data_IF_345129680498
#
_entry.id   IF_345129680498
#
_cell.length_a   1.000
_cell.length_b   1.000
_cell.length_c   1.000
_cell.angle_alpha   90.00
_cell.angle_beta   90.00
_cell.angle_gamma   90.00
#
_symmetry.space_group_name_H-M   'P 1'
#
loop_
_entity.id
_entity.type
_entity.pdbx_description
1 polymer ?
#
# COMPACT_ATOMS: atom_id res chain seq x y z
N UNK A 1 -11.26 -9.39 4.45
CA UNK A 1 -10.85 -9.96 2.90
C UNK A 1 -10.79 -8.63 2.11
N UNK A 2 -10.21 -8.71 1.01
CA UNK A 2 -9.68 -8.35 -0.54
C UNK A 2 -11.06 -7.89 -1.01
N UNK A 3 -11.10 -7.36 -1.76
CA UNK A 3 -11.92 -6.91 -2.50
C UNK A 3 -13.52 -6.52 -2.30
N UNK A 4 -13.90 -6.24 -1.49
CA UNK A 4 -15.33 -6.13 -0.32
C UNK A 4 -16.57 -5.81 -1.38
N UNK A 5 -16.45 -4.94 -2.77
CA UNK A 5 -17.16 -4.66 -3.81
C UNK A 5 -17.39 -6.28 -4.60
N UNK A 6 -16.80 -7.04 -4.80
CA UNK A 6 -17.06 -8.03 -5.74
C UNK A 6 -17.55 -9.44 -4.72
N UNK A 7 -18.61 -9.76 -5.88
CA UNK A 7 -19.01 -11.20 -4.94
C UNK A 7 -18.17 -12.60 -4.37
N UNK A 8 -18.98 -12.84 -3.19
CA UNK A 8 -17.85 -13.94 -2.13
C UNK A 8 -17.45 -15.11 -3.18
N UNK A 9 -17.59 -15.42 -4.04
CA UNK A 9 -17.61 -16.88 -5.14
C UNK A 9 -16.21 -16.13 -5.59
N UNK A 10 -16.31 -15.20 -6.75
CA UNK A 10 -15.09 -14.51 -7.09
C UNK A 10 -14.37 -14.39 -6.71
N UNK A 11 -14.38 -13.81 -5.05
CA UNK A 11 -12.72 -13.50 -4.65
C UNK A 11 -12.31 -14.82 -3.88
N UNK A 12 -12.89 -15.62 -3.47
CA UNK A 12 -12.45 -16.63 -3.39
C UNK A 12 -11.87 -17.89 -4.49
N UNK A 13 -12.05 -17.70 -5.66
CA UNK A 13 -12.16 -18.69 -6.59
C UNK A 13 -10.32 -17.63 -7.03
N UNK A 14 -10.22 -15.99 -7.23
CA UNK A 14 -9.46 -15.51 -7.42
C UNK A 14 -8.34 -15.42 -6.37
N UNK A 15 -8.51 -15.47 -5.33
CA UNK A 15 -7.49 -15.88 -3.92
C UNK A 15 -6.86 -17.07 -4.13
N UNK A 16 -7.59 -18.04 -4.11
CA UNK A 16 -7.09 -19.77 -4.67
C UNK A 16 -6.27 -19.46 -5.60
N UNK A 17 -6.68 -18.91 -6.85
CA UNK A 17 -5.66 -18.89 -7.80
C UNK A 17 -3.82 -18.53 -8.04
N UNK A 18 -4.38 -17.42 -6.85
CA UNK A 18 -3.15 -16.60 -6.32
C UNK A 18 -2.53 -16.98 -5.80
N UNK A 19 -2.82 -17.51 -4.53
CA UNK A 19 -2.21 -18.33 -3.60
C UNK A 19 -1.42 -20.06 -4.35
N UNK A 20 -2.09 -20.44 -4.97
CA UNK A 20 -1.43 -21.61 -6.08
C UNK A 20 -0.78 -21.13 -7.05
N UNK A 21 -0.56 -20.05 -7.21
CA UNK A 21 0.59 -19.49 -7.96
C UNK A 21 1.62 -18.62 -7.36
N UNK A 22 1.70 -18.64 -5.70
CA UNK A 22 2.64 -18.44 -4.79
C UNK A 22 2.76 -17.15 -4.12
N UNK A 23 1.36 -15.88 -4.83
CA UNK A 23 0.74 -15.16 -3.62
C UNK A 23 0.48 -15.30 -2.16
N UNK A 24 1.12 -14.63 -1.49
CA UNK A 24 0.93 -14.39 0.23
C UNK A 24 0.20 -13.26 0.84
N UNK A 25 -0.94 -13.27 0.66
CA UNK A 25 -1.80 -12.76 1.05
C UNK A 25 -1.77 -12.29 2.92
N UNK A 26 -0.82 -10.93 3.24
CA UNK A 26 -0.64 -10.24 4.92
C UNK A 26 -1.53 -9.26 5.11
N UNK A 27 -3.19 -10.32 5.30
CA UNK A 27 -3.97 -9.11 5.70
C UNK A 27 -4.05 -8.72 7.45
N UNK A 28 -4.77 -7.54 7.92
CA UNK A 28 -4.65 -7.29 9.10
C UNK A 28 -3.46 -6.53 9.48
N UNK A 29 -2.80 -6.44 8.64
CA UNK A 29 -1.27 -5.95 8.89
C UNK A 29 -1.44 -4.60 8.22
N UNK A 30 -0.67 -3.57 9.07
CA UNK A 30 -0.22 -2.22 8.95
C UNK A 30 1.08 -2.07 8.98
N UNK A 31 1.91 -1.73 7.42
CA UNK A 31 2.91 -1.12 7.63
C UNK A 31 3.60 -0.04 8.62
N UNK A 32 4.40 -0.14 9.40
CA UNK A 32 4.63 0.73 10.45
C UNK A 32 6.13 1.49 9.82
N UNK A 33 7.21 0.97 8.95
CA UNK A 33 8.06 1.53 8.47
C UNK A 33 8.32 0.98 7.31
N UNK A 34 9.56 1.21 6.87
CA UNK A 34 10.20 0.54 5.20
C UNK A 34 11.59 0.75 5.25
N UNK A 35 12.89 0.18 5.03
CA UNK A 35 14.17 0.56 5.16
C UNK A 35 14.37 -0.05 3.88
N UNK A 36 15.32 0.83 3.02
CA UNK A 36 15.81 0.53 1.80
C UNK A 36 17.35 0.28 1.99
N UNK A 37 18.13 -1.07 1.63
CA UNK A 37 19.29 -1.85 1.72
C UNK A 37 19.72 -1.42 0.04
N UNK A 38 21.29 -1.29 -0.40
CA UNK A 38 21.42 -1.78 -1.55
C UNK A 38 20.72 -2.50 -2.59
N UNK A 39 20.25 -3.47 -2.10
CA UNK A 39 19.92 -4.09 -3.16
C UNK A 39 18.49 -5.08 -2.59
N UNK A 40 17.98 -4.73 -1.58
CA UNK A 40 16.82 -5.51 -0.67
C UNK A 40 15.99 -4.06 0.10
N UNK A 41 14.57 -4.53 0.32
CA UNK A 41 13.95 -3.38 0.91
C UNK A 41 13.54 -4.27 1.81
N UNK A 42 13.55 -4.26 3.83
CA UNK A 42 12.41 -4.12 4.75
C UNK A 42 11.23 -4.10 4.97
N UNK A 43 10.20 -4.23 5.41
CA UNK A 43 9.43 -3.55 5.53
C UNK A 43 8.73 -4.35 7.02
N UNK A 44 8.89 -3.23 8.01
CA UNK A 44 8.22 -3.44 9.68
C UNK A 44 6.42 -3.38 9.13
N UNK A 45 5.63 -4.53 10.06
CA UNK A 45 4.73 -4.11 10.15
C UNK A 45 4.53 -3.43 11.91
N UNK A 46 2.94 -3.32 11.89
CA UNK A 46 2.72 -2.71 13.13
C UNK A 46 2.64 -4.12 14.27
N UNK A 47 2.62 -4.99 13.62
CA UNK A 47 2.57 -6.46 14.60
C UNK A 47 3.80 -6.64 15.12
N UNK A 48 4.81 -6.18 14.73
CA UNK A 48 6.29 -6.66 14.68
C UNK A 48 6.86 -7.34 13.73
N UNK A 49 6.39 -7.98 12.78
CA UNK A 49 6.83 -8.95 11.90
C UNK A 49 7.56 -8.36 10.89
N UNK A 50 8.29 -8.75 10.14
CA UNK A 50 9.81 -8.25 9.52
C UNK A 50 9.52 -8.78 8.05
N UNK A 51 9.60 -8.41 7.33
CA UNK A 51 9.56 -8.90 5.61
C UNK A 51 10.89 -8.65 4.69
N UNK A 52 11.35 -9.10 4.27
CA UNK A 52 12.50 -8.46 3.52
C UNK A 52 12.12 -8.96 1.85
N UNK A 53 12.20 -8.59 1.28
CA UNK A 53 12.36 -8.50 -0.43
C UNK A 53 12.78 -7.75 -1.62
N UNK A 54 13.06 -8.26 -2.53
CA UNK A 54 14.28 -7.47 -3.58
C UNK A 54 13.63 -6.34 -4.20
N UNK A 55 12.31 -5.76 -4.02
CA UNK A 55 11.15 -4.95 -4.36
C UNK A 55 10.19 -5.09 -3.74
N UNK A 56 9.73 -3.32 -3.35
CA UNK A 56 8.18 -3.12 -3.11
C UNK A 56 7.56 -2.37 -3.82
N UNK A 57 6.13 -2.44 -3.92
CA UNK A 57 5.42 -2.13 -5.09
C UNK A 57 4.13 -1.38 -4.49
N UNK A 58 4.18 -0.02 -3.86
CA UNK A 58 2.96 0.52 -3.16
C UNK A 58 1.45 0.67 -4.15
N UNK A 59 -0.10 0.11 -4.17
CA UNK A 59 -0.78 0.32 -4.64
C UNK A 59 -1.94 0.32 -3.60
N UNK A 60 -1.85 1.69 -2.62
CA UNK A 60 -3.26 1.95 -2.14
C UNK A 60 -3.73 2.98 -2.70
N UNK A 61 -4.61 2.79 -3.70
CA UNK A 61 -4.83 3.64 -4.58
C UNK A 61 -4.86 4.45 -5.68
N UNK A 62 -5.37 5.20 -6.28
CA UNK A 62 -5.03 6.39 -7.29
C UNK A 62 -5.49 7.49 -6.66
N UNK A 63 -4.44 8.53 -6.67
CA UNK A 63 -4.75 10.01 -5.90
C UNK A 63 -5.03 10.50 -7.14
N UNK A 64 -5.61 11.75 -6.92
CA UNK A 64 -5.81 12.95 -7.99
C UNK A 64 -4.48 13.73 -7.96
N UNK A 65 -3.98 13.49 -9.44
CA UNK A 65 -2.86 14.94 -9.28
C UNK A 65 -3.28 16.65 -9.53
N UNK A 66 -3.53 16.81 -8.06
CA UNK A 66 -4.23 18.34 -7.83
C UNK A 66 -2.54 18.96 -7.28
N UNK A 67 -1.73 18.32 -7.06
CA UNK A 67 -0.34 19.16 -6.95
C UNK A 67 -0.03 20.07 -7.90
N UNK A 68 -0.67 21.20 -7.80
CA UNK A 68 0.30 22.11 -8.84
C UNK A 68 -0.91 22.85 -9.38
N UNK A 69 -1.95 22.74 -9.36
CA UNK A 69 -3.24 23.37 -9.96
C UNK A 69 -3.34 24.56 -8.75
N UNK A 70 -2.98 25.64 -9.11
CA UNK A 70 -3.42 27.23 -8.01
C UNK A 70 -4.89 27.51 -8.97
N UNK A 71 -5.63 27.02 -8.45
CA UNK A 71 -7.18 27.29 -8.55
C UNK A 71 -7.24 28.15 -7.36
N UNK A 72 -7.28 29.71 -7.60
CA UNK A 72 -7.34 30.69 -6.40
C UNK A 72 -8.48 30.34 -6.00
N UNK A 73 -9.10 30.87 -4.69
CA UNK A 73 -10.20 30.42 -4.06
C UNK A 73 -10.76 28.98 -3.95
N UNK A 74 -11.28 28.69 -3.04
CA UNK A 74 -11.92 28.08 -2.10
C UNK A 74 -11.54 26.15 -1.22
N UNK A 75 -10.73 26.30 -0.27
CA UNK A 75 -10.83 25.50 0.94
C UNK A 75 -11.17 23.95 0.48
N UNK A 76 -10.53 23.20 0.12
CA UNK A 76 -10.52 21.83 0.52
C UNK A 76 -9.69 21.34 0.82
N UNK A 77 -9.39 21.27 1.94
CA UNK A 77 -8.06 20.38 2.37
C UNK A 77 -8.05 18.85 1.86
N UNK A 78 -7.15 18.93 0.53
CA UNK A 78 -6.70 17.38 0.42
C UNK A 78 -5.93 16.59 1.42
N UNK A 79 -6.19 15.99 1.83
CA UNK A 79 -6.11 15.18 3.34
C UNK A 79 -4.10 14.15 2.89
N UNK A 80 -3.32 15.05 4.04
CA UNK A 80 -1.81 14.57 3.32
C UNK A 80 -1.40 13.25 3.42
N UNK A 81 -1.83 12.53 2.50
CA UNK A 81 -2.25 11.14 2.93
C UNK A 81 -0.46 10.56 1.69
N UNK A 82 -0.54 11.17 0.81
CA UNK A 82 0.91 11.25 -0.26
C UNK A 82 1.85 11.84 1.01
N UNK A 83 2.04 12.67 1.80
CA UNK A 83 2.90 13.28 2.39
C UNK A 83 3.45 12.81 3.28
N UNK A 84 2.80 11.57 3.85
CA UNK A 84 2.55 10.65 4.95
C UNK A 84 3.39 9.27 4.64
N UNK A 85 2.90 8.59 3.30
CA UNK A 85 3.63 8.23 2.38
C UNK A 85 5.27 7.93 1.92
N UNK A 86 5.43 8.90 1.28
CA UNK A 86 6.66 9.50 0.97
C UNK A 86 7.70 10.15 2.44
N UNK A 87 6.90 10.58 3.67
CA UNK A 87 8.02 10.74 4.79
C UNK A 87 7.78 9.31 5.66
N UNK A 88 7.26 7.78 4.80
CA UNK A 88 7.56 6.79 5.49
C UNK A 88 8.39 6.00 5.06
N UNK A 89 8.77 6.21 3.80
CA UNK A 89 9.63 5.68 2.96
C UNK A 89 10.92 6.20 2.92
N UNK A 90 11.14 7.70 2.87
CA UNK A 90 12.49 8.43 3.19
C UNK A 90 12.76 9.30 4.42
N UNK A 91 12.59 8.49 5.34
CA UNK A 91 13.24 8.52 6.81
C UNK A 91 13.95 7.87 6.98
#
# INVERSE_FOLDING_TARGET
MILSFCDREIIRNLTYEMQSNGARFLLGEAVKKVETTDNRVKVFFESGRVLSADALLYTVGHQASTNGLNTGSNRTAATPTAEYVWNLLNR
#
